data_IF_084774653921
#
_entry.id   IF_084774653921
#
_cell.length_a   1.000
_cell.length_b   1.000
_cell.length_c   1.000
_cell.angle_alpha   90.00
_cell.angle_beta   90.00
_cell.angle_gamma   90.00
#
_symmetry.space_group_name_H-M   'P 1'
#
loop_
_entity.id
_entity.type
_entity.pdbx_description
1 polymer ?
#
# COMPACT_ATOMS: atom_id res chain seq x y z
N UNK A 1 -6.31 15.17 57.16
CA UNK A 1 -7.48 15.60 57.47
C UNK A 1 -8.18 15.62 55.85
N UNK A 2 -9.69 15.67 56.34
CA UNK A 2 -10.48 15.73 55.08
C UNK A 2 -9.79 16.45 53.96
N UNK A 3 -9.44 18.12 53.54
CA UNK A 3 -9.15 18.58 52.66
C UNK A 3 -7.42 17.77 52.14
N UNK A 4 -7.02 16.80 52.90
CA UNK A 4 -5.64 16.63 52.75
C UNK A 4 -6.58 15.19 51.55
N UNK A 5 -7.34 14.94 52.23
CA UNK A 5 -7.76 13.57 51.06
C UNK A 5 -8.41 13.44 49.86
N UNK A 6 -9.45 14.75 50.24
CA UNK A 6 -10.19 15.64 48.95
C UNK A 6 -8.92 16.12 48.15
N UNK A 7 -8.17 16.67 48.47
CA UNK A 7 -6.14 17.13 47.82
C UNK A 7 -6.22 15.63 46.96
N UNK A 8 -6.03 14.65 47.57
CA UNK A 8 -4.93 13.53 46.96
C UNK A 8 -5.67 12.59 46.24
N UNK A 9 -7.17 12.75 46.29
CA UNK A 9 -8.21 12.40 45.26
C UNK A 9 -8.51 13.00 43.43
N UNK A 10 -8.41 14.47 44.27
CA UNK A 10 -7.99 15.25 43.06
C UNK A 10 -7.53 15.06 42.20
N UNK A 11 -6.33 15.22 42.67
CA UNK A 11 -4.71 15.23 42.13
C UNK A 11 -4.49 13.71 41.71
N UNK A 12 -4.90 12.50 42.07
CA UNK A 12 -5.41 11.55 41.36
C UNK A 12 -6.07 11.08 40.13
N UNK A 13 -6.99 12.04 40.75
CA UNK A 13 -8.19 12.02 39.08
C UNK A 13 -7.30 12.77 38.29
N UNK A 14 -7.03 13.71 38.24
CA UNK A 14 -6.43 14.81 37.39
C UNK A 14 -5.16 13.72 36.60
N UNK A 15 -4.40 12.78 37.53
CA UNK A 15 -3.11 12.06 36.84
C UNK A 15 -3.85 11.13 35.65
N UNK A 16 -4.81 10.64 36.71
CA UNK A 16 -5.72 9.23 35.48
C UNK A 16 -6.28 10.40 34.14
N UNK A 17 -6.43 10.80 34.46
CA UNK A 17 -7.11 11.93 33.14
C UNK A 17 -6.45 12.10 32.03
N UNK A 18 -5.22 13.07 32.72
CA UNK A 18 -4.07 13.43 31.55
C UNK A 18 -3.33 11.67 31.10
N UNK A 19 -2.94 10.40 31.47
CA UNK A 19 -2.98 9.30 31.43
C UNK A 19 -3.88 8.53 30.12
N UNK A 20 -5.28 8.79 30.49
CA UNK A 20 -5.87 8.35 29.37
C UNK A 20 -6.06 9.46 28.32
N UNK A 21 -5.87 10.71 28.70
CA UNK A 21 -5.67 11.84 27.26
C UNK A 21 -4.85 10.82 26.29
N UNK A 22 -3.33 11.00 27.13
CA UNK A 22 -1.90 10.64 26.59
C UNK A 22 -2.15 9.56 25.65
N UNK A 23 -3.24 8.25 26.23
CA UNK A 23 -3.01 7.35 25.61
C UNK A 23 -4.15 7.36 24.39
N UNK A 24 -5.15 8.16 24.53
CA UNK A 24 -6.03 8.56 23.04
C UNK A 24 -5.09 8.88 22.39
N UNK A 25 -4.21 9.95 22.54
CA UNK A 25 -3.66 10.48 21.60
C UNK A 25 -2.99 9.47 20.81
N UNK A 26 -1.57 8.62 21.70
CA UNK A 26 -0.73 7.29 21.41
C UNK A 26 -1.75 6.31 20.19
N UNK A 27 -2.72 6.34 20.89
CA UNK A 27 -3.29 5.62 19.97
C UNK A 27 -4.08 5.93 18.75
N UNK A 28 -4.29 7.52 18.22
CA UNK A 28 -4.95 7.90 17.33
C UNK A 28 -3.30 8.35 16.42
N UNK A 29 -2.21 8.54 16.64
CA UNK A 29 -1.31 8.20 16.27
C UNK A 29 -0.80 7.03 15.47
N UNK A 30 -0.82 6.10 16.12
CA UNK A 30 -0.44 4.73 15.88
C UNK A 30 -1.61 4.22 14.68
N UNK A 31 -2.53 4.84 14.98
CA UNK A 31 -3.13 4.74 13.57
C UNK A 31 -4.01 4.94 12.25
N UNK A 32 -3.09 6.70 12.86
CA UNK A 32 -3.07 7.36 11.51
C UNK A 32 -1.45 6.69 10.88
N UNK A 33 -0.57 6.10 11.64
CA UNK A 33 1.04 5.86 10.72
C UNK A 33 0.38 4.32 10.76
N UNK A 34 -0.50 3.59 10.67
CA UNK A 34 -0.80 2.85 10.23
C UNK A 34 -1.81 2.46 8.78
N UNK A 35 -2.47 3.44 8.44
CA UNK A 35 -2.81 3.86 7.69
C UNK A 35 -2.32 4.28 6.56
N UNK A 36 -1.44 5.26 6.90
CA UNK A 36 -0.10 5.56 5.97
C UNK A 36 0.33 4.18 5.13
N UNK A 37 0.83 3.37 6.55
CA UNK A 37 1.67 2.45 6.10
C UNK A 37 1.03 1.14 5.03
N UNK A 38 -0.64 1.02 5.37
CA UNK A 38 -1.40 0.54 4.30
C UNK A 38 -1.56 0.77 2.68
N UNK A 39 -1.70 1.99 2.94
CA UNK A 39 -1.59 2.72 2.00
C UNK A 39 -0.84 2.58 1.10
N UNK A 40 0.50 3.08 1.78
CA UNK A 40 2.03 2.78 1.06
C UNK A 40 1.71 1.59 0.36
N UNK A 41 1.24 0.20 0.96
CA UNK A 41 1.51 -1.17 0.68
C UNK A 41 1.10 -1.78 -0.35
N UNK A 42 -0.55 -0.95 -0.67
CA UNK A 42 -1.61 -1.29 -1.17
C UNK A 42 -0.70 -0.10 -2.56
N UNK A 43 -0.54 0.74 -2.58
CA UNK A 43 0.16 1.59 -3.52
C UNK A 43 1.84 0.91 -4.64
N UNK A 44 2.47 0.18 -3.82
CA UNK A 44 3.59 -0.43 -3.92
C UNK A 44 2.39 -1.74 -4.61
N UNK A 45 1.91 -2.49 -4.30
CA UNK A 45 1.22 -3.66 -4.59
C UNK A 45 0.66 -3.28 -6.21
N UNK A 46 -0.06 -2.53 -6.11
CA UNK A 46 -0.58 -1.90 -7.19
C UNK A 46 0.24 -1.50 -8.14
N UNK A 47 1.63 -0.76 -8.53
CA UNK A 47 2.30 -0.67 -8.76
C UNK A 47 3.01 -1.55 -9.64
N UNK A 48 3.50 -2.63 -8.40
CA UNK A 48 4.30 -3.61 -9.34
C UNK A 48 3.60 -4.61 -9.90
N UNK A 49 1.72 -4.39 -9.67
CA UNK A 49 0.79 -5.65 -10.71
C UNK A 49 1.10 -4.75 -12.04
N UNK A 50 1.06 -3.41 -11.61
CA UNK A 50 0.63 -2.34 -12.81
C UNK A 50 1.68 -3.01 -13.75
N UNK A 51 2.90 -3.19 -13.47
CA UNK A 51 4.07 -3.23 -13.97
C UNK A 51 4.34 -4.84 -14.63
N UNK A 52 3.96 -5.91 -13.99
CA UNK A 52 3.99 -7.10 -14.43
C UNK A 52 2.85 -7.08 -15.93
N UNK A 53 1.67 -6.24 -15.44
CA UNK A 53 0.77 -6.66 -16.79
C UNK A 53 1.49 -5.67 -17.59
N UNK A 54 1.68 -4.76 -17.85
CA UNK A 54 2.36 -4.13 -18.76
C UNK A 54 3.62 -5.09 -19.58
N UNK A 55 4.77 -5.57 -18.71
CA UNK A 55 5.43 -6.00 -19.17
C UNK A 55 4.98 -7.53 -20.18
N UNK A 56 4.35 -8.15 -19.44
CA UNK A 56 3.31 -9.48 -20.10
C UNK A 56 2.35 -9.08 -21.54
N UNK A 57 1.97 -7.68 -21.57
CA UNK A 57 1.37 -7.23 -22.63
C UNK A 57 2.41 -6.56 -23.76
N UNK A 58 3.55 -6.11 -23.86
CA UNK A 58 4.98 -5.88 -24.27
C UNK A 58 5.21 -7.18 -24.74
N UNK A 59 5.51 -8.37 -24.18
CA UNK A 59 5.89 -9.67 -24.61
C UNK A 59 5.08 -10.33 -25.54
N UNK A 60 3.32 -10.38 -25.06
CA UNK A 60 2.11 -11.00 -26.08
C UNK A 60 2.37 -9.90 -27.67
N UNK A 61 2.60 -8.74 -27.20
CA UNK A 61 2.74 -7.77 -28.80
C UNK A 61 4.00 -8.17 -29.50
N UNK A 62 5.02 -8.34 -28.62
CA UNK A 62 6.13 -8.99 -29.47
C UNK A 62 6.50 -10.09 -30.18
N UNK A 63 5.70 -10.84 -29.31
CA UNK A 63 5.44 -12.45 -30.06
C UNK A 63 4.47 -12.36 -31.41
N UNK A 64 3.18 -11.74 -31.15
CA UNK A 64 2.47 -11.39 -32.10
C UNK A 64 3.29 -10.57 -33.28
N UNK A 65 4.24 -9.90 -33.19
CA UNK A 65 4.73 -8.89 -34.81
C UNK A 65 5.93 -10.45 -34.83
N UNK A 66 6.46 -10.96 -34.28
CA UNK A 66 7.55 -11.90 -34.55
C UNK A 66 7.05 -13.33 -35.64
N UNK A 67 5.61 -13.25 -34.93
CA UNK A 67 4.28 -14.50 -35.75
C UNK A 67 4.60 -13.81 -37.38
N UNK A 68 4.12 -12.73 -37.24
CA UNK A 68 3.60 -11.87 -38.59
C UNK A 68 4.65 -11.87 -39.08
N UNK A 69 6.01 -11.61 -39.30
CA UNK A 69 7.07 -11.57 -39.81
C UNK A 69 7.54 -13.04 -40.38
N UNK A 70 7.36 -13.79 -39.73
CA UNK A 70 7.49 -15.33 -40.05
C UNK A 70 6.34 -16.08 -41.16
N UNK A 71 5.10 -15.72 -40.80
CA UNK A 71 3.80 -15.82 -41.59
C UNK A 71 4.64 -15.15 -43.24
N UNK A 72 4.90 -13.40 -42.98
CA UNK A 72 5.25 -13.11 -44.18
C UNK A 72 6.52 -13.73 -44.87
N UNK A 73 7.73 -14.18 -44.41
CA UNK A 73 8.42 -15.06 -44.91
C UNK A 73 8.03 -16.01 -45.90
N UNK A 74 7.28 -16.55 -44.64
CA UNK A 74 6.87 -18.27 -45.51
C UNK A 74 5.72 -17.86 -46.21
N UNK A 75 5.00 -16.99 -46.47
CA UNK A 75 4.05 -16.44 -47.92
C UNK A 75 4.89 -15.59 -49.15
N UNK A 76 6.43 -14.97 -48.75
CA UNK A 76 7.39 -14.76 -49.75
C UNK A 76 7.83 -15.86 -50.29
N UNK A 77 8.46 -16.83 -49.22
CA UNK A 77 8.95 -17.89 -50.15
C UNK A 77 8.01 -19.01 -51.10
N UNK A 78 6.45 -18.85 -50.36
CA UNK A 78 5.78 -19.86 -51.00
C UNK A 78 5.65 -19.12 -52.99
N UNK A 79 5.42 -17.29 -52.83
CA UNK A 79 5.61 -17.06 -54.27
C UNK A 79 6.81 -17.38 -55.21
N UNK A 80 7.94 -17.21 -54.67
CA UNK A 80 8.94 -17.64 -55.39
C UNK A 80 9.29 -18.44 -55.61
N UNK A 81 8.61 -19.66 -55.33
CA UNK A 81 8.15 -20.89 -55.79
C UNK A 81 7.54 -21.41 -57.17
#
# INVERSE_FOLDING_TARGET
AAQMEERILLDGQQEADRVIARAKREAELKKTKLMEDVRHDMIMAASITACKLAAETLDDKKQAVYIQEMLDEMGESTWQN
#
